data_IF_316715252068
#
_entry.id   IF_316715252068
#
_cell.length_a   1.000
_cell.length_b   1.000
_cell.length_c   1.000
_cell.angle_alpha   90.00
_cell.angle_beta   90.00
_cell.angle_gamma   90.00
#
_symmetry.space_group_name_H-M   'P 1'
#
loop_
_entity.id
_entity.type
_entity.pdbx_description
1 polymer ?
#
# COMPACT_ATOMS: atom_id res chain seq x y z
N UNK A 1 -10.02 -4.29 11.02
CA UNK A 1 -8.99 -3.12 10.68
C UNK A 1 -8.71 -1.70 11.32
N UNK A 2 -9.54 -1.67 11.74
CA UNK A 2 -9.28 -0.57 12.86
C UNK A 2 -9.23 -0.53 13.80
N UNK A 3 -8.32 0.08 14.40
CA UNK A 3 -8.06 0.51 16.18
C UNK A 3 -9.24 1.44 16.93
N UNK A 4 -9.59 0.86 17.94
CA UNK A 4 -10.37 2.11 18.69
C UNK A 4 -9.70 1.97 19.99
N UNK A 5 -9.23 3.27 20.37
CA UNK A 5 -8.67 3.71 21.59
C UNK A 5 -8.90 5.13 22.37
N UNK A 6 -9.94 4.65 23.15
CA UNK A 6 -10.74 5.79 23.92
C UNK A 6 -11.73 6.73 22.82
N UNK A 7 -12.25 6.48 21.79
CA UNK A 7 -12.68 7.63 21.02
C UNK A 7 -11.76 8.18 19.78
N UNK A 8 -10.84 7.29 20.00
CA UNK A 8 -9.39 7.75 18.62
C UNK A 8 -9.87 6.38 17.56
N UNK A 9 -10.03 6.68 16.54
CA UNK A 9 -10.15 5.50 15.27
C UNK A 9 -8.85 5.92 14.38
N UNK A 10 -8.18 4.69 14.31
CA UNK A 10 -6.87 4.89 13.29
C UNK A 10 -6.74 3.91 12.69
N UNK A 11 -6.65 3.81 11.26
CA UNK A 11 -6.25 2.68 10.54
C UNK A 11 -4.86 1.37 11.06
N UNK A 12 -5.53 0.01 11.53
CA UNK A 12 -3.99 -1.14 11.52
C UNK A 12 -3.40 -0.95 10.83
N UNK A 13 -2.04 -1.02 11.29
CA UNK A 13 -1.12 -0.97 10.90
C UNK A 13 0.25 -2.38 11.28
N UNK A 14 1.12 -2.65 10.22
CA UNK A 14 2.16 -3.34 10.39
C UNK A 14 3.65 -3.60 9.91
N UNK A 15 4.38 -4.68 10.35
CA UNK A 15 5.92 -4.05 9.77
C UNK A 15 6.24 -6.09 9.53
N UNK A 16 6.95 -5.74 8.42
CA UNK A 16 7.35 -7.07 7.99
C UNK A 16 8.67 -7.84 7.32
N UNK A 17 9.54 -8.52 6.83
CA UNK A 17 10.74 -8.73 6.72
C UNK A 17 10.51 -9.20 4.93
N UNK A 18 8.95 -9.73 4.64
CA UNK A 18 8.78 -10.11 3.35
C UNK A 18 8.65 -9.03 2.24
N UNK A 19 8.88 -9.20 1.11
CA UNK A 19 8.54 -8.41 -0.14
C UNK A 19 7.00 -8.57 -0.76
N UNK A 20 6.39 -9.14 0.14
CA UNK A 20 4.51 -9.48 0.21
C UNK A 20 4.36 -8.66 1.26
N UNK A 21 5.04 -8.27 2.25
CA UNK A 21 4.87 -7.09 3.14
C UNK A 21 3.27 -6.40 3.02
N UNK A 22 3.77 -5.43 1.90
CA UNK A 22 2.96 -4.75 1.61
C UNK A 22 1.48 -4.81 0.67
N UNK A 23 1.68 -6.83 0.48
CA UNK A 23 0.16 -6.86 0.15
C UNK A 23 -1.03 -6.33 0.94
N UNK A 24 -0.95 -6.40 2.05
CA UNK A 24 -1.46 -6.17 3.30
C UNK A 24 -2.50 -4.75 2.95
N UNK A 25 -1.47 -3.84 2.37
CA UNK A 25 -2.38 -2.40 1.66
C UNK A 25 -3.63 -2.77 1.40
N UNK A 26 -3.73 -4.20 0.07
CA UNK A 26 -4.86 -3.65 -0.39
C UNK A 26 -6.15 -4.44 0.26
N UNK A 27 -6.11 -4.46 1.59
CA UNK A 27 -6.83 -4.38 2.89
C UNK A 27 -7.66 -3.17 3.51
N UNK A 28 -6.47 -2.13 2.77
CA UNK A 28 -6.44 -0.89 3.96
C UNK A 28 -5.75 -0.34 4.82
N UNK A 29 -4.74 -1.88 5.01
CA UNK A 29 -3.98 -1.85 6.67
C UNK A 29 -2.56 -1.06 5.57
N UNK A 30 -1.90 0.08 6.73
CA UNK A 30 -0.37 0.20 6.38
C UNK A 30 0.48 -1.17 6.42
N UNK A 31 0.67 -1.47 5.57
CA UNK A 31 2.21 -2.85 5.40
C UNK A 31 3.61 -2.44 5.30
N UNK A 32 4.68 -1.45 6.37
CA UNK A 32 5.32 -1.81 5.91
C UNK A 32 7.20 -2.57 6.13
N UNK A 33 7.36 -2.87 4.57
CA UNK A 33 9.10 -3.65 4.68
C UNK A 33 9.50 -3.08 5.31
N UNK A 34 10.19 -3.83 5.72
CA UNK A 34 11.64 -3.40 6.61
C UNK A 34 12.79 -4.11 6.52
N UNK A 35 13.94 -4.05 7.13
CA UNK A 35 14.94 -4.63 7.03
C UNK A 35 14.80 -6.00 8.62
N UNK A 36 15.91 -7.05 8.89
CA UNK A 36 15.74 -7.75 9.58
C UNK A 36 16.19 -7.20 10.88
N UNK A 37 17.32 -6.39 11.10
CA UNK A 37 17.25 -5.36 12.40
C UNK A 37 15.93 -4.73 12.71
N UNK A 38 15.09 -3.58 11.69
CA UNK A 38 14.38 -3.06 12.26
C UNK A 38 13.20 -4.03 12.55
N UNK A 39 12.55 -5.22 11.80
CA UNK A 39 11.74 -5.94 12.24
C UNK A 39 11.92 -7.27 13.40
N UNK A 40 13.26 -7.08 14.29
CA UNK A 40 13.39 -7.97 15.15
C UNK A 40 13.48 -6.59 16.41
N UNK A 41 13.92 -5.39 16.17
CA UNK A 41 13.48 -4.28 16.95
C UNK A 41 12.43 -4.19 17.64
N UNK A 42 11.08 -4.10 16.55
CA UNK A 42 9.66 -4.14 16.78
C UNK A 42 9.30 -5.24 17.85
N UNK A 43 9.37 -6.67 17.32
CA UNK A 43 9.12 -7.39 17.83
C UNK A 43 9.78 -7.48 19.33
N UNK A 44 10.99 -6.70 19.89
CA UNK A 44 11.06 -6.75 21.27
C UNK A 44 10.43 -5.30 21.48
N UNK A 45 9.78 -4.70 20.86
CA UNK A 45 9.05 -3.48 21.20
C UNK A 45 10.01 -2.45 21.44
N UNK A 46 11.09 -2.40 20.75
CA UNK A 46 12.17 -0.87 20.80
C UNK A 46 11.22 -0.48 19.50
N UNK A 47 11.17 0.92 19.64
CA UNK A 47 10.37 1.89 18.79
C UNK A 47 11.24 2.40 17.49
N UNK A 48 11.00 2.45 16.11
CA UNK A 48 11.24 2.70 14.71
C UNK A 48 11.25 3.99 14.60
N UNK A 49 12.53 4.45 13.99
CA UNK A 49 12.28 6.14 13.92
C UNK A 49 12.38 6.39 12.86
N UNK A 50 11.54 6.86 12.01
CA UNK A 50 11.27 7.48 10.48
C UNK A 50 10.62 8.59 10.38
N UNK A 51 11.09 9.25 9.03
CA UNK A 51 10.37 10.49 8.69
C UNK A 51 9.19 9.89 7.69
N UNK A 52 8.10 10.98 7.90
CA UNK A 52 7.05 10.17 7.28
C UNK A 52 7.04 10.89 6.21
N UNK A 53 6.83 9.92 5.30
CA UNK A 53 6.67 10.28 3.98
C UNK A 53 5.78 10.81 3.35
N UNK A 54 5.87 12.14 2.46
CA UNK A 54 4.54 12.44 1.47
C UNK A 54 3.78 11.32 1.13
N UNK A 55 2.36 12.13 0.69
CA UNK A 55 1.13 11.34 0.42
C UNK A 55 0.75 11.91 -0.79
N UNK A 56 0.96 11.08 -1.69
CA UNK A 56 0.27 11.01 -3.33
C UNK A 56 -0.59 10.51 -3.87
N UNK A 57 -2.34 11.38 -3.77
CA UNK A 57 -3.17 10.37 -4.32
C UNK A 57 -3.31 10.09 -5.49
N UNK A 58 -3.72 9.10 -5.97
CA UNK A 58 -3.89 8.46 -7.02
C UNK A 58 -5.37 8.07 -7.44
N UNK A 59 -5.89 8.63 -8.58
CA UNK A 59 -7.66 9.00 -8.45
C UNK A 59 -7.91 7.41 -9.30
N UNK A 60 -8.12 6.60 -9.32
CA UNK A 60 -8.75 5.54 -10.06
C UNK A 60 -9.56 5.53 -10.54
N UNK A 61 -10.41 6.01 -11.81
CA UNK A 61 -11.95 6.13 -12.66
C UNK A 61 -12.02 5.07 -14.15
N UNK A 62 -13.66 5.16 -13.33
CA UNK A 62 -14.04 3.98 -14.78
C UNK A 62 -14.19 2.65 -15.04
N UNK A 63 -13.81 1.83 -15.38
CA UNK A 63 -14.06 0.04 -15.02
C UNK A 63 -12.86 -0.65 -16.32
N UNK A 64 -12.64 -1.54 -16.07
CA UNK A 64 -11.90 -2.26 -16.63
C UNK A 64 -12.39 -2.59 -17.96
N UNK A 65 -11.80 -2.67 -19.26
CA UNK A 65 -12.52 -3.37 -20.10
C UNK A 65 -12.28 -4.76 -20.10
N UNK A 66 -13.28 -5.84 -20.72
CA UNK A 66 -13.18 -7.49 -20.49
C UNK A 66 -12.08 -8.01 -20.62
N UNK A 67 -11.47 -7.23 -21.79
CA UNK A 67 -9.70 -7.91 -22.08
C UNK A 67 -8.85 -7.45 -21.75
N UNK A 68 -8.53 -6.30 -20.57
CA UNK A 68 -7.51 -5.85 -19.51
C UNK A 68 -7.81 -7.09 -18.33
N UNK A 69 -6.17 -7.52 -17.95
CA UNK A 69 -6.29 -8.19 -16.86
C UNK A 69 -5.57 -7.18 -16.14
N UNK A 70 -5.62 -7.61 -14.63
CA UNK A 70 -4.66 -7.47 -13.35
C UNK A 70 -3.20 -7.11 -13.51
N UNK A 71 -2.54 -7.47 -14.26
CA UNK A 71 -1.04 -7.38 -15.13
C UNK A 71 -1.13 -5.95 -15.67
N UNK A 72 -2.49 -5.89 -16.55
CA UNK A 72 -2.16 -4.81 -17.60
C UNK A 72 -2.84 -3.57 -16.54
N UNK A 73 -3.17 -3.39 -15.54
CA UNK A 73 -3.44 -2.43 -14.59
C UNK A 73 -2.04 -2.31 -13.67
N UNK A 74 -1.71 -3.20 -13.32
CA UNK A 74 -0.43 -3.22 -12.25
C UNK A 74 0.79 -2.30 -13.08
N UNK A 75 0.99 -2.81 -14.44
CA UNK A 75 2.08 -2.23 -15.61
C UNK A 75 1.57 -0.40 -15.95
N UNK A 76 0.28 -0.27 -16.03
CA UNK A 76 -0.27 1.14 -16.65
C UNK A 76 0.36 2.09 -15.14
N UNK A 77 -0.37 1.26 -13.94
CA UNK A 77 -0.29 2.19 -12.99
C UNK A 77 1.21 2.42 -12.47
N UNK A 78 1.91 1.62 -12.85
CA UNK A 78 3.56 1.61 -12.43
C UNK A 78 4.27 2.67 -12.92
N UNK A 79 4.03 2.68 -14.51
CA UNK A 79 4.60 3.62 -15.42
C UNK A 79 4.04 4.57 -15.37
N UNK A 80 3.49 4.93 -15.01
CA UNK A 80 2.36 6.36 -14.19
C UNK A 80 3.03 7.24 -13.24
N UNK A 81 3.15 6.33 -12.24
CA UNK A 81 3.74 6.71 -11.03
C UNK A 81 5.79 6.90 -11.02
N UNK A 82 6.32 5.74 -12.27
CA UNK A 82 7.85 6.18 -12.39
C UNK A 82 7.87 7.81 -12.79
N UNK A 83 6.87 7.67 -13.53
CA UNK A 83 6.70 9.57 -14.45
C UNK A 83 6.81 10.58 -13.80
N UNK A 84 5.95 10.12 -12.26
CA UNK A 84 5.56 11.10 -11.11
C UNK A 84 6.82 11.06 -10.62
N UNK A 85 7.72 10.35 -10.67
CA UNK A 85 8.71 10.01 -9.56
C UNK A 85 7.95 10.03 -7.88
N UNK A 86 7.79 8.47 -7.61
CA UNK A 86 6.86 8.21 -6.29
C UNK A 86 7.98 7.61 -5.18
N UNK A 87 9.15 7.81 -5.39
CA UNK A 87 9.84 6.96 -4.76
C UNK A 87 10.11 7.90 -3.32
N UNK A 88 10.00 6.74 -2.03
CA UNK A 88 10.24 7.63 -0.89
C UNK A 88 8.64 7.97 -0.38
N UNK A 89 7.83 8.05 -1.17
CA UNK A 89 6.64 8.93 -0.94
C UNK A 89 5.26 7.64 -0.89
N UNK A 90 4.56 7.82 -0.24
CA UNK A 90 3.35 6.76 0.19
C UNK A 90 2.44 7.70 -1.13
N UNK A 91 1.79 6.45 -1.76
CA UNK A 91 0.83 6.42 -2.63
C UNK A 91 -0.60 5.82 -2.09
N UNK A 92 -1.78 7.20 -2.32
CA UNK A 92 -3.32 6.64 -1.59
C UNK A 92 -4.42 6.19 -3.26
N UNK A 93 -4.21 5.12 -2.97
CA UNK A 93 -5.68 5.04 -4.25
C UNK A 93 -6.81 5.38 -3.43
N UNK A 94 -7.48 6.32 -4.29
CA UNK A 94 -9.21 6.72 -4.06
C UNK A 94 -9.75 6.91 -5.11
N UNK A 95 -10.90 6.74 -5.39
CA UNK A 95 -12.68 7.34 -6.43
C UNK A 95 -12.74 5.98 -6.96
N UNK A 96 -13.71 5.92 -7.22
CA UNK A 96 -14.94 5.14 -7.92
C UNK A 96 -14.07 3.53 -8.33
N UNK A 97 -13.15 4.30 -9.07
CA UNK A 97 -12.14 2.73 -9.82
C UNK A 97 -11.95 1.72 -8.73
N UNK A 98 -11.61 2.17 -7.51
CA UNK A 98 -11.23 1.32 -5.97
C UNK A 98 -11.93 -0.07 -6.29
N UNK A 99 -13.12 0.20 -6.24
CA UNK A 99 -14.48 -0.91 -5.66
C UNK A 99 -14.70 -1.60 -6.62
N UNK A 100 -14.45 -1.44 -7.79
CA UNK A 100 -14.18 -2.45 -9.12
C UNK A 100 -13.11 -3.52 -9.36
N UNK A 101 -12.22 -2.86 -8.28
CA UNK A 101 -10.96 -4.00 -7.95
C UNK A 101 -10.67 -4.97 -7.20
N UNK A 102 -10.81 -6.13 -7.59
CA UNK A 102 -10.68 -7.36 -6.32
C UNK A 102 -9.43 -6.94 -5.76
N UNK A 103 -9.93 -7.50 -4.22
CA UNK A 103 -8.53 -7.52 -3.38
C UNK A 103 -7.54 -8.34 -3.80
N UNK A 104 -7.51 -9.24 -4.32
CA UNK A 104 -6.02 -9.40 -5.43
C UNK A 104 -5.35 -8.95 -6.40
N UNK A 105 -6.46 -8.32 -6.97
CA UNK A 105 -5.46 -6.75 -7.91
C UNK A 105 -5.19 -5.54 -6.97
N UNK A 106 -5.70 -5.20 -5.83
CA UNK A 106 -5.33 -4.27 -4.91
C UNK A 106 -4.08 -4.76 -3.91
N UNK A 107 -3.37 -5.93 -3.67
CA UNK A 107 -2.68 -6.41 -3.27
C UNK A 107 -1.28 -6.80 -4.32
N UNK A 108 -1.88 -6.93 -5.92
CA UNK A 108 -1.15 -7.04 -6.74
C UNK A 108 -0.20 -5.92 -6.78
N UNK A 109 -1.44 -4.59 -6.74
CA UNK A 109 -0.67 -3.35 -7.27
C UNK A 109 0.05 -2.91 -5.79
N UNK A 110 -0.24 -3.55 -4.50
CA UNK A 110 0.77 -2.83 -3.70
C UNK A 110 1.61 -3.69 -3.59
N UNK A 111 2.11 -4.72 -3.97
CA UNK A 111 3.21 -5.37 -4.26
C UNK A 111 4.41 -5.05 -5.14
N UNK A 112 3.83 -4.66 -6.05
CA UNK A 112 4.49 -3.96 -7.44
C UNK A 112 5.30 -2.18 -7.08
N UNK A 113 4.73 -1.28 -6.48
CA UNK A 113 5.21 -0.37 -6.16
C UNK A 113 6.02 0.12 -5.20
N UNK A 114 6.92 -0.60 -4.99
CA UNK A 114 8.03 -0.90 -3.90
C UNK A 114 8.85 -0.39 -4.94
#
# INVERSE_FOLDING_TARGET
>A
MVFNDNKLLYPDSLVGLDSHTTMINGLGIVGWGVGGIEAEAVMLGQPICMVLPEVIGYKLVGKLPSFATSTDVVLTITKHLRQIGVVGKFVEFFGPGVSELSIADRATIGTNLD
#
